data_IF_983860853431
#
_entry.id   IF_983860853431
#
_cell.length_a   1.000
_cell.length_b   1.000
_cell.length_c   1.000
_cell.angle_alpha   90.00
_cell.angle_beta   90.00
_cell.angle_gamma   90.00
#
_symmetry.space_group_name_H-M   'P 1'
#
loop_
_entity.id
_entity.type
_entity.pdbx_description
1 polymer ?
#
# COMPACT_ATOMS: atom_id res chain seq x y z
N UNK A 1 13.35 -3.04 -27.06
CA UNK A 1 14.21 -2.60 -25.37
C UNK A 1 13.26 -2.17 -24.12
N UNK A 2 13.05 -3.33 -23.30
CA UNK A 2 12.05 -3.02 -22.15
C UNK A 2 12.12 -2.71 -21.37
N UNK A 3 11.92 -1.97 -20.94
CA UNK A 3 12.12 -1.57 -19.46
C UNK A 3 10.97 -1.56 -18.93
N UNK A 4 11.44 -2.11 -17.06
CA UNK A 4 10.60 -2.50 -15.93
C UNK A 4 9.71 -1.51 -16.02
N UNK A 5 8.60 -1.24 -15.88
CA UNK A 5 7.24 -0.63 -15.43
C UNK A 5 7.04 -1.03 -14.13
N UNK A 6 7.71 0.30 -12.83
CA UNK A 6 7.26 -0.29 -11.72
C UNK A 6 5.75 0.47 -11.20
N UNK A 7 5.15 -0.17 -11.61
CA UNK A 7 3.66 -0.08 -11.17
C UNK A 7 3.31 -0.97 -10.07
N UNK A 8 3.40 -0.21 -8.99
CA UNK A 8 3.77 -1.18 -7.36
C UNK A 8 2.55 -2.22 -7.20
N UNK A 9 1.76 -2.66 -8.23
CA UNK A 9 0.68 -3.62 -8.12
C UNK A 9 0.96 -5.10 -8.88
N UNK A 10 1.81 -4.62 -9.70
CA UNK A 10 2.24 -5.81 -10.89
C UNK A 10 3.20 -7.01 -9.90
N UNK A 11 3.96 -6.22 -8.67
CA UNK A 11 5.02 -7.18 -8.31
C UNK A 11 4.28 -8.37 -6.91
N UNK A 12 3.79 -8.81 -7.40
CA UNK A 12 3.00 -9.96 -6.84
C UNK A 12 2.98 -11.50 -7.98
N UNK A 13 3.52 -11.56 -8.77
CA UNK A 13 3.86 -12.62 -9.20
C UNK A 13 5.69 -13.09 -10.00
N UNK A 14 6.52 -13.54 -8.75
CA UNK A 14 7.34 -13.95 -9.12
C UNK A 14 7.54 -15.42 -8.20
N UNK A 15 7.24 -16.63 -7.75
CA UNK A 15 7.04 -17.69 -7.37
C UNK A 15 7.03 -18.57 -8.04
N UNK A 16 7.33 -18.98 -8.83
CA UNK A 16 7.26 -20.65 -9.09
C UNK A 16 8.23 -20.72 -10.11
N UNK A 17 9.46 -21.36 -9.57
CA UNK A 17 10.35 -22.09 -9.65
C UNK A 17 10.15 -23.05 -10.34
N UNK A 18 9.68 -23.17 -11.86
CA UNK A 18 9.54 -24.57 -12.86
C UNK A 18 11.46 -24.71 -12.63
N UNK A 19 11.20 -26.22 -11.96
CA UNK A 19 12.60 -26.79 -12.30
C UNK A 19 12.30 -27.65 -13.42
N UNK A 20 13.10 -27.60 -14.42
CA UNK A 20 13.26 -28.67 -15.68
C UNK A 20 13.84 -29.57 -15.18
N UNK A 21 14.06 -30.65 -15.42
CA UNK A 21 15.08 -32.26 -15.36
C UNK A 21 15.96 -31.39 -16.36
N UNK A 22 17.36 -32.00 -16.07
CA UNK A 22 18.49 -32.63 -17.35
C UNK A 22 19.33 -33.67 -16.18
N UNK A 23 19.58 -35.00 -16.76
CA UNK A 23 20.15 -35.83 -16.14
C UNK A 23 21.88 -35.62 -16.10
N UNK A 24 22.18 -36.09 -15.21
CA UNK A 24 23.55 -37.37 -15.82
C UNK A 24 24.29 -37.93 -14.09
N UNK A 25 24.96 -38.46 -14.72
CA UNK A 25 25.21 -39.90 -13.74
C UNK A 25 26.90 -39.56 -12.80
N UNK A 26 26.56 -40.82 -11.64
CA UNK A 26 27.99 -41.34 -11.23
C UNK A 26 27.63 -41.26 -9.85
N UNK A 27 27.24 -42.39 -8.86
CA UNK A 27 28.47 -43.49 -8.24
C UNK A 27 29.53 -43.42 -7.35
N UNK A 28 28.55 -43.99 -6.26
CA UNK A 28 29.69 -44.92 -5.17
C UNK A 28 30.96 -44.02 -4.47
N UNK A 29 30.64 -43.99 -3.62
CA UNK A 29 32.25 -44.30 -2.57
C UNK A 29 31.58 -44.52 -1.01
N UNK A 30 31.61 -45.84 -0.66
CA UNK A 30 31.29 -45.80 1.22
C UNK A 30 33.11 -45.99 1.45
N UNK A 31 33.08 -44.84 3.22
CA UNK A 31 34.06 -45.76 4.15
C UNK A 31 33.43 -45.03 5.34
N UNK A 32 33.48 -45.54 6.59
CA UNK A 32 33.21 -45.98 7.78
C UNK A 32 33.65 -44.55 8.84
N UNK A 33 32.93 -44.88 9.79
CA UNK A 33 33.75 -44.79 11.46
C UNK A 33 33.07 -43.36 11.49
N UNK A 34 31.95 -43.02 12.69
CA UNK A 34 32.35 -43.23 14.22
C UNK A 34 30.66 -43.28 14.47
N UNK A 35 31.07 -44.36 16.08
CA UNK A 35 29.93 -44.37 16.71
C UNK A 35 28.97 -43.25 17.50
N UNK A 36 27.80 -42.88 17.39
CA UNK A 36 27.25 -41.95 18.44
C UNK A 36 25.63 -42.84 18.35
N UNK A 37 25.03 -43.12 19.41
CA UNK A 37 23.95 -43.88 19.65
C UNK A 37 22.92 -42.96 18.44
N UNK A 38 21.88 -44.24 18.65
CA UNK A 38 20.91 -43.84 17.66
C UNK A 38 19.67 -43.91 18.78
N UNK A 39 19.04 -42.22 18.18
CA UNK A 39 17.46 -42.39 18.74
C UNK A 39 16.56 -42.00 17.30
N UNK A 40 15.74 -43.02 17.52
CA UNK A 40 15.02 -43.18 16.26
C UNK A 40 14.07 -41.88 15.82
N UNK A 41 14.17 -41.37 14.89
CA UNK A 41 13.42 -40.53 14.29
C UNK A 41 12.03 -41.05 13.31
N UNK A 42 10.80 -41.59 14.04
CA UNK A 42 9.82 -41.92 13.38
C UNK A 42 9.41 -41.19 11.89
N UNK A 43 9.36 -42.14 11.27
CA UNK A 43 9.60 -41.87 9.50
C UNK A 43 8.00 -41.31 9.30
N UNK A 44 8.11 -40.29 8.27
CA UNK A 44 6.41 -40.29 8.37
C UNK A 44 5.73 -41.23 7.09
N UNK A 45 4.61 -41.53 7.62
CA UNK A 45 4.36 -42.48 6.49
C UNK A 45 3.62 -41.85 5.04
N UNK A 46 4.17 -42.62 3.96
CA UNK A 46 4.14 -42.24 2.43
C UNK A 46 2.71 -42.09 1.91
N UNK A 47 2.94 -40.98 1.14
CA UNK A 47 1.42 -40.79 0.29
C UNK A 47 0.57 -41.56 0.07
N UNK A 48 -0.52 -42.10 0.44
CA UNK A 48 -1.30 -42.73 0.27
C UNK A 48 -2.54 -41.76 -0.91
N UNK A 49 -2.36 -42.69 -2.30
CA UNK A 49 -3.40 -42.12 -2.82
C UNK A 49 -4.86 -41.95 -2.66
N UNK A 50 -5.84 -40.65 -2.72
CA UNK A 50 -6.86 -40.73 -2.28
C UNK A 50 -7.63 -40.85 -3.84
N UNK A 51 -9.03 -41.45 -3.60
CA UNK A 51 -9.57 -41.82 -4.77
C UNK A 51 -10.45 -40.72 -5.38
N UNK A 52 -10.44 -40.32 -6.62
CA UNK A 52 -11.41 -39.35 -7.65
C UNK A 52 -12.80 -40.03 -7.26
N UNK A 53 -13.70 -39.00 -6.69
CA UNK A 53 -14.57 -38.89 -6.87
C UNK A 53 -16.16 -37.86 -7.46
N UNK A 54 -16.82 -37.79 -8.16
CA UNK A 54 -17.50 -36.78 -8.76
C UNK A 54 -17.17 -35.17 -9.16
N UNK A 55 -17.43 -35.21 -10.51
CA UNK A 55 -17.81 -33.92 -10.71
C UNK A 55 -19.02 -33.04 -10.83
N UNK A 56 -18.62 -32.64 -9.62
CA UNK A 56 -19.58 -31.56 -8.82
C UNK A 56 -19.50 -30.21 -9.84
N UNK A 57 -20.24 -29.18 -11.02
CA UNK A 57 -20.02 -27.99 -11.47
C UNK A 57 -18.60 -27.08 -10.68
N UNK A 58 -17.89 -26.97 -11.10
CA UNK A 58 -17.02 -25.77 -10.48
C UNK A 58 -17.50 -24.40 -10.99
N UNK A 59 -18.00 -24.02 -10.00
CA UNK A 59 -18.10 -22.51 -9.81
C UNK A 59 -16.83 -22.30 -9.88
N UNK A 60 -15.77 -21.53 -10.67
CA UNK A 60 -14.54 -20.97 -10.68
C UNK A 60 -14.89 -20.06 -9.91
N UNK A 61 -13.65 -20.35 -8.51
CA UNK A 61 -14.19 -19.24 -7.32
C UNK A 61 -13.34 -18.32 -8.15
N UNK A 62 -13.84 -17.11 -8.62
CA UNK A 62 -13.26 -15.50 -8.77
C UNK A 62 -13.05 -15.67 -7.30
N UNK A 63 -11.85 -14.99 -7.70
CA UNK A 63 -11.04 -14.28 -6.59
C UNK A 63 -11.90 -13.28 -5.91
N UNK A 64 -12.50 -13.15 -5.21
CA UNK A 64 -13.27 -11.41 -5.04
C UNK A 64 -12.20 -10.46 -4.69
N UNK A 65 -10.90 -10.75 -4.60
CA UNK A 65 -9.69 -9.75 -3.73
C UNK A 65 -9.01 -9.22 -5.18
N UNK A 66 -8.77 -7.78 -6.01
CA UNK A 66 -8.24 -7.32 -6.60
C UNK A 66 -6.94 -7.90 -7.11
N UNK A 67 -5.99 -8.43 -5.78
CA UNK A 67 -4.98 -9.02 -5.83
C UNK A 67 -4.94 -10.01 -4.63
N UNK A 68 -4.76 -11.10 -5.49
CA UNK A 68 -5.72 -12.41 -4.65
C UNK A 68 -4.37 -12.81 -3.91
N UNK A 69 -2.75 -12.31 -3.40
CA UNK A 69 -1.91 -12.21 -2.55
C UNK A 69 -2.31 -11.27 -1.36
N UNK A 70 -2.61 -10.32 -1.37
CA UNK A 70 -3.76 -9.46 -0.58
C UNK A 70 -4.87 -10.21 0.50
N UNK A 71 -5.37 -11.20 -0.02
CA UNK A 71 -6.05 -11.86 0.71
C UNK A 71 -5.98 -12.79 1.77
N UNK A 72 -4.48 -12.75 1.83
CA UNK A 72 -4.35 -13.03 3.23
C UNK A 72 -3.80 -12.74 4.34
N UNK A 73 -4.06 -11.12 4.24
CA UNK A 73 -4.29 -9.86 5.05
C UNK A 73 -5.75 -9.41 5.26
N UNK A 74 -6.51 -9.98 4.60
CA UNK A 74 -8.41 -9.99 4.60
C UNK A 74 -8.49 -10.25 6.00
N UNK A 75 -8.83 -9.67 7.20
CA UNK A 75 -9.56 -9.86 8.58
C UNK A 75 -10.82 -8.57 8.45
N UNK A 76 -11.98 -9.16 8.13
CA UNK A 76 -12.69 -8.17 7.94
C UNK A 76 -13.34 -7.30 9.28
N UNK A 77 -12.79 -7.66 10.39
CA UNK A 77 -12.76 -6.96 11.87
C UNK A 77 -11.33 -5.98 11.93
N UNK A 78 -10.16 -6.18 10.72
CA UNK A 78 -8.96 -5.37 10.78
C UNK A 78 -9.04 -4.37 10.21
N UNK A 79 -8.79 -3.39 11.21
CA UNK A 79 -9.21 -1.62 10.84
C UNK A 79 -8.00 -1.19 10.73
N UNK A 80 -6.64 -1.47 11.09
CA UNK A 80 -5.66 -0.76 11.01
C UNK A 80 -4.70 -1.55 9.99
N UNK A 81 -3.91 -1.23 8.96
CA UNK A 81 -3.43 -1.96 7.96
C UNK A 81 -1.59 -0.93 8.06
N UNK A 82 -1.89 -0.15 8.75
CA UNK A 82 -0.70 1.10 8.68
C UNK A 82 0.78 0.23 8.86
N UNK A 83 0.72 -0.65 9.77
CA UNK A 83 2.32 -1.25 9.99
C UNK A 83 2.29 -2.63 8.91
N UNK A 84 1.20 -3.09 8.48
CA UNK A 84 1.86 -4.51 7.27
C UNK A 84 1.75 -3.30 6.11
N UNK A 85 0.87 -2.18 5.60
CA UNK A 85 1.44 -1.46 4.77
C UNK A 85 2.77 -1.34 4.66
N UNK A 86 3.32 -0.19 5.84
CA UNK A 86 4.71 -0.22 5.81
C UNK A 86 5.37 -1.29 5.70
N UNK A 87 5.54 -2.58 6.12
CA UNK A 87 6.50 -3.56 6.61
C UNK A 87 6.69 -3.98 4.91
N UNK A 88 5.67 -4.18 4.04
CA UNK A 88 5.50 -4.98 3.09
C UNK A 88 6.12 -4.19 2.02
N UNK A 89 5.98 -2.42 2.11
CA UNK A 89 6.46 -1.40 1.15
C UNK A 89 7.95 -1.32 1.62
N UNK A 90 8.52 -1.68 2.61
CA UNK A 90 9.13 -1.12 3.06
C UNK A 90 10.09 -1.95 2.44
N UNK A 91 9.77 -3.40 2.61
CA UNK A 91 10.54 -4.70 2.33
C UNK A 91 10.68 -4.23 1.27
N UNK A 92 10.05 -4.25 -0.25
CA UNK A 92 10.08 -4.14 -1.12
C UNK A 92 11.05 -3.13 -1.49
N UNK A 93 11.54 -1.74 -0.95
CA UNK A 93 12.30 -0.89 -1.45
C UNK A 93 13.51 -1.17 -0.84
N UNK A 94 13.34 -1.58 0.48
CA UNK A 94 15.50 -2.19 0.94
C UNK A 94 16.13 -3.00 -0.03
N UNK A 95 15.38 -3.96 -0.74
CA UNK A 95 16.10 -4.73 -1.51
C UNK A 95 16.63 -4.16 -2.72
N UNK A 96 16.01 -3.35 -3.41
CA UNK A 96 15.66 -3.10 -4.91
C UNK A 96 16.73 -1.86 -5.01
N UNK A 97 16.67 -0.95 -4.33
CA UNK A 97 16.85 0.68 -4.03
C UNK A 97 18.40 1.26 -3.31
N UNK A 98 18.38 2.45 -3.38
CA UNK A 98 19.07 3.08 -2.89
C UNK A 98 18.69 4.05 -1.60
N UNK A 99 18.88 3.80 -0.01
CA UNK A 99 18.63 4.21 0.93
C UNK A 99 19.42 6.07 1.33
N UNK A 100 18.50 7.03 1.14
CA UNK A 100 18.60 8.24 1.09
C UNK A 100 18.26 9.30 2.29
N UNK A 101 17.83 8.56 3.45
CA UNK A 101 17.12 9.07 4.39
C UNK A 101 17.29 10.09 4.87
N UNK A 102 19.11 10.19 5.24
CA UNK A 102 20.23 10.93 5.54
C UNK A 102 19.56 12.30 4.32
N UNK A 103 19.86 12.20 3.29
CA UNK A 103 19.71 12.85 2.30
C UNK A 103 18.26 13.54 2.09
N UNK A 104 16.93 13.21 2.32
CA UNK A 104 15.95 13.80 2.74
C UNK A 104 15.49 14.49 3.30
N UNK A 105 16.32 15.00 4.69
CA UNK A 105 15.92 16.10 5.21
C UNK A 105 16.89 17.25 4.94
N UNK A 106 17.53 17.65 3.85
CA UNK A 106 17.84 18.67 2.91
C UNK A 106 16.56 19.54 1.80
N UNK A 107 15.75 18.63 1.95
CA UNK A 107 14.64 18.87 0.74
C UNK A 107 13.23 19.42 1.25
N UNK A 108 12.47 19.87 0.97
CA UNK A 108 11.31 19.91 1.33
C UNK A 108 10.28 19.18 0.60
N UNK A 109 9.39 18.53 1.13
CA UNK A 109 8.51 17.80 0.47
C UNK A 109 6.88 17.55 0.55
N UNK A 110 6.65 18.81 1.50
CA UNK A 110 5.26 19.80 1.36
C UNK A 110 4.51 20.09 0.16
N UNK A 111 5.21 20.19 -1.07
CA UNK A 111 4.56 20.07 -2.20
C UNK A 111 4.07 19.05 -2.38
N UNK A 112 4.56 18.11 -2.36
CA UNK A 112 3.99 16.70 -2.98
C UNK A 112 2.67 16.22 -2.32
N UNK A 113 2.08 17.08 -0.95
CA UNK A 113 1.00 16.40 -0.54
C UNK A 113 0.05 17.55 -0.27
N UNK A 114 0.27 18.49 -0.95
CA UNK A 114 -0.72 19.65 -1.08
C UNK A 114 -1.26 20.00 -2.21
N UNK A 115 -1.69 18.75 -3.05
CA UNK A 115 -2.35 18.73 -4.82
C UNK A 115 -3.44 19.65 -4.94
N UNK A 116 -3.55 20.77 -4.23
CA UNK A 116 -4.65 21.95 -4.51
C UNK A 116 -5.96 21.05 -5.25
N UNK A 117 -6.37 19.88 -5.01
CA UNK A 117 -8.07 18.70 -4.98
C UNK A 117 -7.77 18.39 -3.37
N UNK A 118 -9.40 17.73 -3.44
CA UNK A 118 -9.73 16.96 -2.81
C UNK A 118 -8.74 15.17 -3.06
N UNK A 119 -8.47 14.22 -2.21
CA UNK A 119 -8.14 13.17 -2.29
C UNK A 119 -9.08 12.60 -1.42
N UNK A 120 -9.55 11.47 -2.30
CA UNK A 120 -10.32 10.26 -2.28
C UNK A 120 -10.24 8.99 -1.40
N UNK A 121 -11.07 8.63 -0.41
CA UNK A 121 -10.71 7.72 0.02
C UNK A 121 -11.86 6.59 0.53
N UNK A 122 -11.85 5.56 1.90
CA UNK A 122 -12.70 4.82 2.50
C UNK A 122 -12.16 4.78 3.89
N UNK A 123 -13.33 5.05 4.34
CA UNK A 123 -13.65 5.29 6.19
C UNK A 123 -14.55 4.25 6.51
N UNK A 124 -14.34 3.46 7.51
CA UNK A 124 -14.92 1.95 8.20
C UNK A 124 -14.96 0.61 7.54
N UNK A 125 -15.80 0.14 7.93
CA UNK A 125 -15.62 -1.68 7.47
C UNK A 125 -16.58 -1.53 5.76
N UNK A 126 -17.81 -0.65 5.94
CA UNK A 126 -18.76 -0.53 4.88
C UNK A 126 -17.73 0.14 3.66
N UNK A 127 -16.33 1.11 3.52
CA UNK A 127 -15.75 1.81 2.85
C UNK A 127 -16.47 2.75 2.40
N UNK A 128 -17.03 3.25 3.46
CA UNK A 128 -17.69 4.88 2.58
C UNK A 128 -16.93 5.43 2.39
N UNK A 129 -17.41 6.21 1.18
CA UNK A 129 -16.53 7.77 1.22
C UNK A 129 -15.95 8.52 1.84
N UNK A 130 -14.44 8.90 1.78
CA UNK A 130 -14.25 10.47 2.56
C UNK A 130 -13.47 10.98 1.63
N UNK A 131 -13.62 12.24 1.67
CA UNK A 131 -12.70 13.42 0.64
C UNK A 131 -11.82 14.02 1.86
N UNK A 132 -10.64 14.33 1.76
CA UNK A 132 -9.67 15.08 2.29
C UNK A 132 -9.03 15.97 1.51
N UNK A 133 -8.74 17.23 2.46
CA UNK A 133 -8.11 18.17 0.97
C UNK A 133 -7.50 18.60 2.05
N UNK A 134 -6.13 18.67 1.77
CA UNK A 134 -4.54 19.46 2.35
C UNK A 134 -4.98 20.61 1.70
N UNK A 135 -5.42 21.79 3.14
CA UNK A 135 -4.96 23.10 2.68
C UNK A 135 -3.76 23.98 2.72
N UNK A 136 -2.94 23.22 3.70
CA UNK A 136 -1.10 23.78 3.69
C UNK A 136 -0.40 22.68 4.72
N UNK A 137 0.38 22.64 4.18
CA UNK A 137 2.16 21.62 4.79
C UNK A 137 2.92 22.79 5.07
N UNK A 138 3.80 22.58 6.54
CA UNK A 138 4.63 23.59 6.47
C UNK A 138 5.83 22.87 7.11
N UNK A 139 7.04 22.78 6.77
CA UNK A 139 8.34 21.95 7.22
C UNK A 139 8.99 22.41 7.92
N UNK A 140 8.86 21.81 9.03
CA UNK A 140 9.06 22.19 10.43
C UNK A 140 10.60 22.75 10.60
N UNK A 141 11.32 23.43 11.01
CA UNK A 141 12.61 24.40 10.69
C UNK A 141 13.86 23.73 11.85
N UNK A 142 12.86 23.12 12.88
CA UNK A 142 14.04 22.47 14.33
C UNK A 142 14.00 20.97 13.93
N UNK A 143 12.94 20.70 13.38
CA UNK A 143 12.97 19.14 12.93
C UNK A 143 12.93 19.34 11.06
N UNK A 144 13.54 19.14 10.46
CA UNK A 144 13.46 18.53 9.09
C UNK A 144 12.91 17.60 8.28
N UNK A 145 12.80 16.56 9.41
CA UNK A 145 11.74 15.38 9.44
C UNK A 145 10.41 15.70 9.46
N UNK A 146 9.93 16.63 9.82
CA UNK A 146 8.39 16.82 10.59
C UNK A 146 7.73 18.12 10.33
N UNK A 147 6.79 17.70 9.52
CA UNK A 147 5.59 18.84 8.86
C UNK A 147 4.63 18.86 10.01
N UNK A 148 4.36 19.80 9.74
CA UNK A 148 2.58 20.24 10.29
C UNK A 148 2.09 20.30 9.30
N UNK A 149 0.24 19.98 8.91
CA UNK A 149 -0.18 19.96 8.09
C UNK A 149 -1.82 20.29 8.77
N UNK A 150 -2.58 20.87 7.36
CA UNK A 150 -3.52 21.61 7.80
C UNK A 150 -4.29 20.96 6.55
N UNK A 151 -5.99 20.81 6.96
CA UNK A 151 -6.71 20.29 5.92
C UNK A 151 -8.24 20.24 6.30
N UNK A 152 -9.03 19.55 5.85
CA UNK A 152 -10.23 19.27 5.80
C UNK A 152 -10.44 17.77 5.33
N UNK A 153 -10.95 17.27 6.43
CA UNK A 153 -12.27 16.10 6.20
C UNK A 153 -13.40 16.01 5.43
N UNK A 154 -14.28 15.44 4.91
CA UNK A 154 -15.39 15.22 4.54
C UNK A 154 -16.06 13.78 4.65
N UNK A 155 -17.49 13.69 5.47
CA UNK A 155 -17.80 11.95 5.03
C UNK A 155 -18.98 12.45 5.21
N UNK A 156 -20.06 11.85 3.70
CA UNK A 156 -21.20 12.41 3.80
C UNK A 156 -21.84 14.05 4.20
N UNK A 157 -21.90 14.45 4.92
CA UNK A 157 -22.46 16.05 5.51
C UNK A 157 -21.69 16.40 6.66
N UNK A 158 -20.19 15.04 6.85
CA UNK A 158 -19.80 16.13 7.84
C UNK A 158 -18.97 16.46 7.92
N UNK A 159 -18.47 17.80 7.84
CA UNK A 159 -16.98 18.36 7.39
C UNK A 159 -16.24 18.90 8.61
N UNK A 160 -15.14 18.20 8.99
CA UNK A 160 -14.20 18.79 10.04
C UNK A 160 -13.24 19.17 9.74
N UNK A 161 -12.54 20.63 10.11
CA UNK A 161 -11.04 20.69 9.67
C UNK A 161 -10.30 20.23 10.90
N UNK A 162 -8.89 19.60 10.22
CA UNK A 162 -7.94 19.24 11.36
C UNK A 162 -6.62 19.91 10.79
N UNK A 163 -5.71 19.61 11.75
CA UNK A 163 -4.50 19.79 11.86
C UNK A 163 -3.42 18.90 12.42
N UNK A 164 -2.24 18.58 12.56
CA UNK A 164 -1.40 17.86 12.86
C UNK A 164 -0.29 17.39 12.37
N UNK A 165 0.42 16.55 12.43
CA UNK A 165 2.01 16.50 12.17
C UNK A 165 2.18 14.85 11.19
N UNK A 166 3.28 15.18 10.42
CA UNK A 166 3.50 14.06 9.87
C UNK A 166 5.18 14.10 9.67
N UNK A 167 5.62 13.08 10.01
CA UNK A 167 7.24 12.86 10.13
C UNK A 167 7.47 11.29 9.21
N UNK A 168 9.03 11.59 8.88
CA UNK A 168 9.40 10.95 7.69
C UNK A 168 10.15 10.00 8.89
N UNK A 169 10.04 8.84 8.20
CA UNK A 169 10.49 7.39 8.97
C UNK A 169 12.14 7.13 8.15
N UNK A 170 11.68 7.04 6.77
CA UNK A 170 13.14 6.39 6.06
C UNK A 170 12.37 7.15 4.16
N UNK A 171 13.42 7.22 3.64
CA UNK A 171 13.26 7.60 1.92
C UNK A 171 14.64 6.53 0.95
N UNK A 172 14.05 5.95 -0.13
CA UNK A 172 14.77 5.37 -0.96
C UNK A 172 14.64 6.38 -2.12
N UNK A 173 15.54 6.22 -2.93
CA UNK A 173 16.10 6.95 -4.27
C UNK A 173 15.99 5.41 -5.00
N UNK A 174 15.32 5.71 -6.43
CA UNK A 174 15.87 4.37 -7.64
C UNK A 174 17.19 4.00 -7.48
N UNK A 175 17.89 3.27 -7.84
CA UNK A 175 18.79 3.21 -8.57
C UNK A 175 19.10 3.55 -10.31
N UNK A 176 17.98 3.28 -10.91
CA UNK A 176 18.10 4.02 -11.86
C UNK A 176 16.43 5.08 -11.90
N UNK A 177 16.89 6.21 -12.41
CA UNK A 177 15.56 6.92 -12.59
C UNK A 177 15.24 6.73 -14.16
N UNK A 178 13.60 6.98 -14.24
CA UNK A 178 12.77 7.09 -15.41
C UNK A 178 13.59 8.23 -16.50
N UNK A 179 13.57 9.20 -15.98
CA UNK A 179 14.04 10.89 -15.79
C UNK A 179 15.95 10.77 -16.11
N UNK A 180 16.23 11.80 -16.69
CA UNK A 180 17.63 12.08 -16.51
C UNK A 180 17.85 13.37 -15.46
N UNK A 181 19.32 13.12 -14.85
CA UNK A 181 18.88 13.88 -13.90
C UNK A 181 18.09 14.26 -13.17
N UNK A 182 17.19 13.56 -12.62
CA UNK A 182 16.21 13.48 -11.55
C UNK A 182 16.41 11.81 -10.39
N UNK A 183 16.19 12.87 -9.37
CA UNK A 183 16.50 11.66 -7.85
C UNK A 183 15.18 11.12 -8.51
N UNK A 184 14.75 10.17 -8.45
CA UNK A 184 13.13 9.25 -8.17
C UNK A 184 13.00 8.86 -6.98
N UNK A 185 12.18 8.71 -6.18
CA UNK A 185 12.46 7.56 -5.34
C UNK A 185 10.78 7.57 -4.38
N UNK A 186 11.03 7.23 -2.99
CA UNK A 186 9.82 7.47 -2.33
C UNK A 186 10.38 7.79 -0.97
N UNK A 187 9.44 8.42 -0.15
CA UNK A 187 9.62 8.42 1.55
C UNK A 187 8.57 7.69 1.84
N UNK A 188 8.62 7.95 3.10
CA UNK A 188 7.47 7.19 4.37
C UNK A 188 7.75 7.99 5.49
N UNK A 189 6.26 8.09 5.62
CA UNK A 189 6.06 8.99 6.76
C UNK A 189 5.13 8.37 8.08
N UNK A 190 5.08 8.32 9.21
CA UNK A 190 4.03 8.45 10.27
C UNK A 190 3.20 10.01 10.10
N UNK A 191 2.04 9.72 10.53
CA UNK A 191 1.21 10.81 10.51
C UNK A 191 0.38 10.59 11.60
N UNK A 192 -0.43 11.73 12.36
CA UNK A 192 -1.22 12.25 13.19
C UNK A 192 -2.02 13.44 13.00
N UNK A 193 -3.16 13.12 12.76
CA UNK A 193 -4.36 14.58 12.34
C UNK A 193 -5.52 14.24 13.36
N UNK A 194 -5.15 16.01 13.96
CA UNK A 194 -6.50 16.07 14.60
C UNK A 194 -7.59 16.94 14.07
N UNK A 195 -8.75 16.21 14.31
CA UNK A 195 -10.28 17.02 13.47
C UNK A 195 -10.18 18.00 14.87
N UNK A 196 -10.81 18.95 14.77
CA UNK A 196 -11.17 20.21 15.73
C UNK A 196 -12.38 19.60 16.52
N UNK A 197 -12.21 19.95 17.51
CA UNK A 197 -13.20 18.78 18.64
C UNK A 197 -14.47 19.87 19.11
N UNK A 198 -14.45 20.93 18.56
CA UNK A 198 -15.67 22.06 18.67
C UNK A 198 -16.33 21.44 17.43
N UNK A 199 -15.75 20.98 16.41
CA UNK A 199 -16.60 20.05 15.52
C UNK A 199 -17.54 19.13 15.75
N UNK A 200 -18.64 18.94 14.48
CA UNK A 200 -19.56 17.51 14.43
C UNK A 200 -18.06 16.29 14.54
N UNK A 201 -18.87 15.33 15.12
CA UNK A 201 -18.17 13.92 15.13
C UNK A 201 -17.10 14.02 14.95
N UNK A 202 -16.01 14.98 15.86
CA UNK A 202 -13.78 14.60 15.47
C UNK A 202 -13.44 13.56 15.68
N UNK A 203 -12.98 13.58 15.21
CA UNK A 203 -11.90 12.22 16.02
C UNK A 203 -10.49 12.36 15.31
N UNK A 204 -9.44 11.24 15.47
CA UNK A 204 -8.05 11.36 15.17
C UNK A 204 -7.47 10.20 13.72
N UNK A 205 -7.06 11.17 13.02
CA UNK A 205 -6.20 10.27 11.41
C UNK A 205 -4.88 9.70 12.27
N UNK A 206 -4.55 8.57 12.23
CA UNK A 206 -3.20 7.93 12.00
C UNK A 206 -3.10 6.82 11.84
N UNK A 207 -1.83 6.70 11.04
CA UNK A 207 -1.22 5.98 10.22
C UNK A 207 -0.16 5.75 9.84
N UNK A 208 0.40 5.07 8.50
CA UNK A 208 1.42 5.76 7.57
C UNK A 208 0.98 6.17 5.84
N UNK A 209 2.21 7.16 5.50
CA UNK A 209 2.17 7.46 4.50
C UNK A 209 3.07 7.29 3.80
N UNK A 210 2.86 6.84 2.28
CA UNK A 210 3.75 6.63 1.50
C UNK A 210 3.42 7.80 0.09
N UNK A 211 4.68 8.09 -0.49
CA UNK A 211 4.64 9.12 -1.51
C UNK A 211 6.03 8.82 -2.38
N UNK A 212 5.75 9.08 -3.60
CA UNK A 212 6.59 8.64 -4.62
C UNK A 212 7.28 10.08 -5.19
N UNK A 213 8.42 10.32 -5.01
CA UNK A 213 8.82 11.65 -5.14
C UNK A 213 10.04 11.88 -6.93
N UNK A 214 9.95 12.89 -7.42
CA UNK A 214 10.82 13.43 -8.04
C UNK A 214 11.46 14.49 -7.52
N UNK A 215 13.08 14.87 -7.80
CA UNK A 215 14.06 15.97 -7.40
C UNK A 215 14.83 15.85 -8.42
N UNK A 216 14.83 17.14 -9.39
CA UNK A 216 15.24 17.52 -10.18
C UNK A 216 16.68 18.04 -9.62
N UNK A 217 17.99 17.55 -9.64
CA UNK A 217 19.21 17.95 -9.30
C UNK A 217 19.79 19.17 -10.04
N UNK A 218 19.14 20.14 -11.03
CA UNK A 218 19.56 21.66 -10.80
C UNK A 218 18.86 22.51 -10.23
N UNK A 219 17.62 22.09 -9.70
CA UNK A 219 17.00 23.53 -8.73
C UNK A 219 16.42 22.70 -7.29
N UNK A 220 16.86 21.20 -6.80
CA UNK A 220 16.34 20.65 -5.91
C UNK A 220 14.72 20.86 -5.45
N UNK A 221 13.71 21.02 -6.34
CA UNK A 221 12.40 20.96 -6.02
C UNK A 221 11.86 19.34 -5.99
N UNK A 222 11.41 19.16 -4.53
CA UNK A 222 10.53 17.86 -4.95
C UNK A 222 9.05 18.13 -5.42
N UNK A 223 8.97 17.07 -6.26
CA UNK A 223 7.53 16.98 -7.14
C UNK A 223 7.31 15.98 -7.16
N UNK A 224 6.02 15.28 -6.96
CA UNK A 224 5.21 14.33 -7.08
C UNK A 224 5.29 13.55 -8.00
N UNK A 225 5.96 12.03 -7.88
CA UNK A 225 6.26 11.47 -9.04
C UNK A 225 4.70 10.93 -9.43
N UNK A 226 4.60 11.43 -10.81
CA UNK A 226 2.98 11.07 -11.86
C UNK A 226 3.89 10.23 -13.11
N UNK A 227 4.62 10.09 -12.99
CA UNK A 227 5.71 9.42 -14.24
C UNK A 227 4.93 8.11 -14.92
N UNK A 228 3.94 7.45 -14.07
CA UNK A 228 3.29 6.55 -14.15
C UNK A 228 1.97 6.75 -14.00
N UNK A 229 1.30 7.92 -13.99
CA UNK A 229 0.05 7.83 -14.04
C UNK A 229 -1.17 7.26 -14.80
N UNK A 230 -1.19 7.50 -15.92
CA UNK A 230 -1.82 6.59 -17.08
C UNK A 230 -1.50 5.03 -17.11
N UNK A 231 -0.97 4.47 -16.27
CA UNK A 231 -0.81 2.92 -16.34
C UNK A 231 -1.47 2.52 -15.16
N UNK A 232 -1.72 1.21 -15.69
CA UNK A 232 -2.55 0.54 -15.18
C UNK A 232 -2.14 0.35 -13.14
N UNK A 233 -2.96 0.34 -12.59
CA UNK A 233 -2.48 0.33 -10.86
C UNK A 233 -1.93 1.01 -10.36
N UNK A 234 -1.81 2.74 -11.46
CA UNK A 234 -1.21 3.58 -10.63
C UNK A 234 -1.84 3.43 -9.09
N UNK A 235 -1.09 3.91 -8.02
CA UNK A 235 -1.38 4.41 -7.01
C UNK A 235 -0.16 5.29 -5.91
N UNK A 236 -0.75 6.47 -5.61
CA UNK A 236 0.42 6.95 -4.93
C UNK A 236 -0.13 8.29 -3.61
N UNK A 237 0.77 8.84 -2.93
CA UNK A 237 0.67 9.70 -1.89
C UNK A 237 -0.66 8.29 -0.88
N UNK A 238 -0.18 7.59 -0.98
CA UNK A 238 -1.34 6.45 -0.15
C UNK A 238 -0.79 6.50 1.13
N UNK A 239 -2.10 7.50 2.13
CA UNK A 239 -2.47 7.11 3.50
C UNK A 239 -3.01 6.17 4.06
N UNK A 240 -2.66 5.41 4.85
CA UNK A 240 -2.90 4.30 5.01
C UNK A 240 -2.87 3.52 6.72
N UNK A 241 -3.93 4.05 7.56
CA UNK A 241 -4.28 4.23 9.01
C UNK A 241 -5.84 3.91 9.41
N UNK A 242 -6.11 4.57 10.11
CA UNK A 242 -7.23 4.74 10.72
C UNK A 242 -7.88 6.10 11.05
N UNK A 243 -9.22 6.27 11.32
CA UNK A 243 -9.67 7.19 12.13
C UNK A 243 -10.61 6.75 13.17
N UNK A 244 -10.44 7.50 14.13
CA UNK A 244 -11.19 7.23 15.70
C UNK A 244 -11.66 8.48 16.35
N UNK A 245 -12.89 8.59 16.41
CA UNK A 245 -13.14 9.54 17.44
C UNK A 245 -13.80 9.51 18.64
N UNK A 246 -13.41 10.63 18.88
CA UNK A 246 -13.33 11.37 20.46
C UNK A 246 -14.27 10.75 21.48
N UNK A 247 -15.67 10.59 20.60
CA UNK A 247 -16.97 10.62 21.56
C UNK A 247 -17.14 8.56 21.66
N UNK A 248 -16.41 8.05 20.82
CA UNK A 248 -16.73 6.61 20.01
C UNK A 248 -15.22 5.82 20.95
N UNK A 249 -14.49 6.43 20.85
CA UNK A 249 -13.11 5.26 21.02
C UNK A 249 -13.02 4.17 20.32
N UNK A 250 -14.27 4.15 18.86
CA UNK A 250 -13.69 2.76 18.11
C UNK A 250 -13.02 3.40 16.63
N UNK A 251 -11.59 2.95 16.40
CA UNK A 251 -10.83 3.06 15.12
C UNK A 251 -11.88 2.42 14.09
N UNK A 252 -11.57 2.96 13.29
CA UNK A 252 -12.36 2.76 11.89
C UNK A 252 -11.24 3.51 11.13
N UNK A 253 -11.00 1.96 9.88
CA UNK A 253 -10.55 1.87 8.48
C UNK A 253 -10.55 3.24 7.93
N UNK A 254 -9.12 4.08 7.61
CA UNK A 254 -9.17 5.70 6.78
C UNK A 254 -8.22 5.07 6.15
N UNK A 255 -8.15 5.19 4.68
CA UNK A 255 -7.23 4.96 3.60
C UNK A 255 -7.68 6.05 2.34
N UNK A 256 -6.47 6.72 1.95
CA UNK A 256 -7.06 7.41 1.12
C UNK A 256 -5.84 8.07 0.42
N UNK A 257 -5.68 8.12 -1.19
CA UNK A 257 -4.81 8.76 -1.75
C UNK A 257 -4.85 9.06 -3.29
N UNK A 258 -4.14 8.77 -4.30
CA UNK A 258 -4.16 8.89 -5.70
C UNK A 258 -4.42 7.96 -5.97
N UNK A 259 -5.42 8.03 -7.28
CA UNK A 259 -6.19 6.78 -7.93
C UNK A 259 -6.32 5.76 -7.19
N UNK A 260 -5.87 4.17 -7.19
CA UNK A 260 -6.14 3.22 -6.62
C UNK A 260 -5.41 3.11 -4.94
N UNK A 261 -6.55 2.77 -4.48
CA UNK A 261 -6.04 2.82 -2.58
C UNK A 261 -5.91 1.10 -2.51
N UNK A 262 -4.70 1.28 -1.92
CA UNK A 262 -4.12 -0.03 -1.03
C UNK A 262 -5.71 -0.64 -0.13
N UNK A 263 -5.18 -2.01 0.20
CA UNK A 263 -5.70 -2.54 1.09
C UNK A 263 -7.64 -2.74 1.31
N UNK A 264 -8.00 -2.66 0.09
CA UNK A 264 -9.44 -2.01 -0.16
C UNK A 264 -9.83 -3.17 -0.34
N UNK A 265 -9.32 -4.51 -1.02
CA UNK A 265 -9.89 -5.81 -0.94
C UNK A 265 -11.22 -6.27 -2.34
N UNK A 266 -12.13 -6.53 -1.74
CA UNK A 266 -13.34 -6.40 -2.66
C UNK A 266 -14.16 -5.25 -3.19
N UNK A 267 -13.48 -4.25 -2.38
CA UNK A 267 -14.09 -2.85 -3.05
C UNK A 267 -13.60 -2.29 -4.34
N UNK A 268 -12.22 -2.70 -4.59
CA UNK A 268 -12.19 -2.64 -5.68
C UNK A 268 -11.89 -3.73 -6.98
N UNK A 269 -13.09 -3.22 -7.65
CA UNK A 269 -12.64 -4.89 -8.54
C UNK A 269 -12.34 -4.28 -10.06
N UNK A 270 -11.91 -3.48 -10.55
CA UNK A 270 -11.28 -2.97 -11.42
C UNK A 270 -10.12 -3.54 -12.03
N UNK A 271 -9.69 -3.97 -13.07
CA UNK A 271 -8.55 -4.39 -14.20
C UNK A 271 -7.52 -4.14 -13.79
N UNK A 272 -7.51 -1.85 -14.70
CA UNK A 272 -6.58 -1.43 -14.41
C UNK A 272 -6.63 -0.61 -13.40
N UNK A 273 -7.94 0.02 -13.48
CA UNK A 273 -8.66 1.87 -12.69
C UNK A 273 -9.25 0.94 -11.63
N UNK A 274 -9.08 1.71 -10.75
CA UNK A 274 -10.31 1.94 -9.44
C UNK A 274 -11.82 1.25 -9.81
N UNK A 275 -12.21 0.45 -10.16
CA UNK A 275 -13.77 0.44 -10.28
C UNK A 275 -14.66 -0.18 -8.83
N UNK A 276 -15.14 0.82 -8.66
CA UNK A 276 -16.04 0.39 -7.06
C UNK A 276 -17.08 -0.84 -7.06
N UNK A 277 -16.63 -1.69 -6.85
CA UNK A 277 -17.68 -2.73 -5.93
C UNK A 277 -19.31 -2.32 -5.88
N UNK A 278 -20.32 -1.89 -6.76
CA UNK A 278 -21.85 -2.36 -6.83
C UNK A 278 -21.79 -2.31 -5.04
N UNK A 279 -22.20 -3.17 -4.52
CA UNK A 279 -22.47 -3.32 -3.01
C UNK A 279 -21.77 -2.06 -2.49
N UNK A 280 -21.05 -1.58 -2.73
CA UNK A 280 -20.69 -0.46 -1.81
C UNK A 280 -21.20 1.09 -2.40
N UNK A 281 -21.36 0.87 -3.58
CA UNK A 281 -21.57 2.33 -4.00
C UNK A 281 -23.03 3.28 -3.26
N UNK A 282 -23.96 2.84 -2.32
CA UNK A 282 -24.39 2.89 -1.50
C UNK A 282 -23.69 4.21 -0.61
N UNK A 283 -22.85 3.71 -0.22
CA UNK A 283 -21.67 4.70 0.80
C UNK A 283 -20.90 5.61 0.61
N UNK A 284 -21.28 6.53 -0.62
CA UNK A 284 -20.89 7.61 -1.12
C UNK A 284 -19.82 7.66 -2.99
N UNK A 285 -20.18 6.51 -3.25
CA UNK A 285 -19.49 6.16 -4.56
C UNK A 285 -20.62 6.31 -5.16
N UNK A 286 -21.69 6.41 -5.85
CA UNK A 286 -23.12 6.98 -6.71
C UNK A 286 -22.48 7.14 -7.82
N UNK A 287 -21.97 8.10 -7.96
CA UNK A 287 -21.19 9.17 -9.36
C UNK A 287 -20.18 8.14 -10.34
N UNK A 288 -20.13 6.93 -9.64
CA UNK A 288 -19.43 5.58 -10.88
C UNK A 288 -20.74 5.03 -11.33
N UNK A 289 -21.98 5.09 -10.99
CA UNK A 289 -22.83 4.62 -11.80
C UNK A 289 -23.02 5.55 -13.09
N UNK A 290 -22.64 6.68 -13.27
CA UNK A 290 -22.07 7.59 -14.75
C UNK A 290 -21.44 6.94 -15.50
N UNK A 291 -20.20 6.84 -14.90
CA UNK A 291 -19.29 6.61 -16.09
C UNK A 291 -19.43 5.39 -17.04
N UNK A 292 -19.67 4.21 -16.31
CA UNK A 292 -19.90 3.00 -16.88
C UNK A 292 -21.26 2.18 -16.87
N UNK A 293 -22.08 3.10 -17.02
CA UNK A 293 -23.62 2.73 -18.15
C UNK A 293 -23.43 2.77 -19.52
N UNK A 294 -22.34 3.08 -20.40
CA UNK A 294 -22.70 2.25 -21.94
C UNK A 294 -22.57 0.72 -21.86
#
# INVERSE_FOLDING_TARGET
>A
MVRRFLSILAILSIGCKQTSSTSTSEASTLDRKSGRRLVEIRELPSSEEVPAVAVGKRHRYVNPYHYGELSKYYDPKQVDFSSEYYKIQNSLFTDLETDVFDSVASYDFSGIWKRGYSQEGVIGVNYRRIEISISDVVKDKANPMKYFVYGVSEVADNRCDFSGELELLNGYSLRESDVENVMQGVVFGRYTFREDSAQNHPGLFSGIVESGFLIDHQDGKVKLDTLSIDADGYANNNFVGTWTGYDAGKAKKCIWGEYRLPFTFDFDIGDGEMIVNKKYRKYGWGYYDEVYSE
#
